data_IF_878555486009
#
_entry.id   IF_878555486009
#
_cell.length_a   1.000
_cell.length_b   1.000
_cell.length_c   1.000
_cell.angle_alpha   90.00
_cell.angle_beta   90.00
_cell.angle_gamma   90.00
#
_symmetry.space_group_name_H-M   'P 1'
#
loop_
_entity.id
_entity.type
_entity.pdbx_description
1 polymer ?
#
# COMPACT_ATOMS: atom_id res chain seq x y z
N UNK A 1 7.07 -11.55 3.01
CA UNK A 1 7.43 -12.54 1.86
C UNK A 1 8.33 -13.23 2.57
N UNK A 2 8.50 -14.92 2.20
CA UNK A 2 9.58 -15.90 3.01
C UNK A 2 10.49 -15.88 2.40
N UNK A 3 12.09 -15.73 3.15
CA UNK A 3 13.44 -15.55 2.78
C UNK A 3 13.98 -16.84 2.13
N UNK A 4 13.60 -17.59 1.75
CA UNK A 4 13.79 -19.02 1.51
C UNK A 4 15.69 -19.33 1.12
N UNK A 5 16.26 -18.27 0.47
CA UNK A 5 17.52 -17.77 0.49
C UNK A 5 18.64 -18.01 1.70
N UNK A 6 17.91 -17.50 2.46
CA UNK A 6 18.87 -17.49 4.02
C UNK A 6 17.89 -18.71 4.75
N UNK A 7 16.80 -19.36 4.87
CA UNK A 7 16.33 -20.52 5.44
C UNK A 7 16.99 -21.36 5.73
N UNK A 8 17.09 -22.17 7.09
CA UNK A 8 17.76 -23.34 7.71
C UNK A 8 16.57 -24.65 7.03
N UNK A 9 17.36 -25.00 6.20
CA UNK A 9 16.13 -26.48 5.39
C UNK A 9 16.84 -27.79 6.58
N UNK A 10 17.88 -27.30 7.45
CA UNK A 10 18.62 -28.61 7.88
C UNK A 10 17.67 -28.57 9.01
N UNK A 11 17.65 -27.59 10.07
CA UNK A 11 16.66 -27.48 11.01
C UNK A 11 14.96 -27.78 10.63
N UNK A 12 14.69 -27.18 9.83
CA UNK A 12 13.47 -27.47 9.24
C UNK A 12 12.55 -28.72 8.34
N UNK A 13 13.90 -29.79 8.56
CA UNK A 13 13.53 -31.56 8.21
C UNK A 13 13.86 -31.47 9.54
N UNK A 14 14.67 -31.42 10.34
CA UNK A 14 14.82 -31.44 11.38
C UNK A 14 13.65 -31.87 12.60
N UNK A 15 12.67 -30.59 12.60
CA UNK A 15 12.06 -30.72 13.30
C UNK A 15 10.45 -30.79 12.66
N UNK A 16 10.29 -30.97 11.64
CA UNK A 16 9.63 -32.28 10.90
C UNK A 16 9.65 -33.88 11.29
N UNK A 17 10.60 -33.92 11.49
CA UNK A 17 11.12 -35.58 10.73
C UNK A 17 10.68 -36.27 12.85
N UNK A 18 10.85 -34.82 13.72
CA UNK A 18 10.90 -35.37 15.02
C UNK A 18 8.90 -35.13 15.71
N UNK A 19 8.60 -34.88 14.86
CA UNK A 19 7.50 -34.49 15.19
C UNK A 19 6.76 -36.21 15.49
N UNK A 20 5.96 -36.45 17.18
CA UNK A 20 5.39 -37.53 17.15
C UNK A 20 4.26 -37.82 16.13
N UNK A 21 4.46 -38.12 14.95
CA UNK A 21 3.44 -38.24 13.44
C UNK A 21 2.42 -39.19 14.26
N UNK A 22 2.72 -40.46 14.80
CA UNK A 22 1.79 -41.75 15.22
C UNK A 22 1.03 -41.54 16.17
N UNK A 23 1.35 -40.63 17.43
CA UNK A 23 0.50 -40.52 18.82
C UNK A 23 -0.41 -39.49 18.60
N UNK A 24 0.05 -38.23 18.00
CA UNK A 24 -0.76 -37.37 17.53
C UNK A 24 -1.60 -37.45 16.40
N UNK A 25 -1.77 -38.25 15.56
CA UNK A 25 -3.06 -38.82 14.62
C UNK A 25 -3.40 -39.84 15.03
N UNK A 26 -3.32 -40.55 16.12
CA UNK A 26 -4.00 -41.85 16.85
C UNK A 26 -5.56 -41.34 16.90
N UNK A 27 -6.32 -42.18 16.43
CA UNK A 27 -8.25 -42.14 16.64
C UNK A 27 -8.49 -40.61 16.12
N UNK A 28 -7.64 -39.46 15.45
CA UNK A 28 -8.43 -38.78 15.05
C UNK A 28 -9.06 -38.65 13.22
N UNK A 29 -9.54 -37.90 13.19
CA UNK A 29 -10.24 -37.85 11.55
C UNK A 29 -9.53 -37.14 10.93
N UNK A 30 -9.69 -37.40 9.17
CA UNK A 30 -8.68 -36.80 8.64
C UNK A 30 -8.43 -35.50 8.62
N UNK A 31 -9.50 -34.48 8.96
CA UNK A 31 -9.63 -33.11 8.76
C UNK A 31 -8.70 -32.46 10.36
N UNK A 32 -9.13 -32.93 11.31
CA UNK A 32 -8.61 -32.62 12.12
C UNK A 32 -6.87 -32.95 12.14
N UNK A 33 -6.64 -34.46 11.45
CA UNK A 33 -5.02 -34.82 11.19
C UNK A 33 -4.30 -33.75 10.58
N UNK A 34 -4.88 -33.28 9.09
CA UNK A 34 -4.24 -32.22 8.52
C UNK A 34 -4.13 -31.06 9.09
N UNK A 35 -5.49 -30.77 10.27
CA UNK A 35 -4.97 -29.26 11.07
C UNK A 35 -4.05 -29.57 11.99
N UNK A 36 -3.74 -30.84 12.51
CA UNK A 36 -2.27 -30.79 13.42
C UNK A 36 -0.97 -30.83 12.36
N UNK A 37 -1.17 -31.61 11.27
CA UNK A 37 0.14 -31.66 10.32
C UNK A 37 0.12 -30.12 9.95
N UNK A 38 -0.60 -29.26 9.40
CA UNK A 38 -0.60 -28.14 8.91
C UNK A 38 -0.12 -27.04 9.81
N UNK A 39 -0.26 -26.92 11.11
CA UNK A 39 -0.13 -26.34 12.25
C UNK A 39 1.65 -26.65 12.32
N UNK A 40 1.95 -27.76 12.50
CA UNK A 40 2.92 -28.14 12.90
C UNK A 40 4.09 -27.52 11.57
N UNK A 41 3.82 -27.86 10.53
CA UNK A 41 4.53 -27.27 9.22
C UNK A 41 4.60 -25.80 9.21
N UNK A 42 3.40 -25.21 9.45
CA UNK A 42 3.22 -23.61 9.61
C UNK A 42 4.30 -23.01 10.71
N UNK A 43 4.40 -23.62 11.91
CA UNK A 43 5.45 -23.75 12.94
C UNK A 43 6.94 -23.84 12.52
N UNK A 44 6.80 -24.63 12.06
CA UNK A 44 8.25 -24.97 11.50
C UNK A 44 8.50 -23.66 10.37
N UNK A 45 8.02 -23.30 9.66
CA UNK A 45 8.00 -22.72 8.44
C UNK A 45 8.28 -21.24 9.08
N UNK A 46 8.18 -20.87 10.14
CA UNK A 46 7.98 -19.85 11.28
C UNK A 46 9.45 -19.44 11.82
N UNK A 47 9.97 -20.38 12.15
CA UNK A 47 11.04 -20.90 13.36
C UNK A 47 12.32 -20.98 12.07
N UNK A 48 11.86 -21.49 10.80
CA UNK A 48 13.67 -21.54 9.92
C UNK A 48 13.15 -20.97 8.46
N UNK A 49 12.16 -20.05 8.44
CA UNK A 49 12.22 -19.15 6.98
C UNK A 49 12.50 -17.93 7.62
N UNK A 50 13.70 -16.95 7.57
CA UNK A 50 13.28 -15.61 8.27
C UNK A 50 12.56 -14.83 7.02
N UNK A 51 11.11 -14.24 7.61
CA UNK A 51 10.11 -13.55 7.07
C UNK A 51 10.69 -11.75 6.41
N UNK A 52 11.03 -12.02 5.47
CA UNK A 52 11.68 -10.63 4.78
C UNK A 52 9.89 -9.37 5.07
N UNK A 53 10.06 -8.55 6.07
CA UNK A 53 8.96 -7.55 5.99
C UNK A 53 9.51 -7.02 3.93
N UNK A 54 8.38 -7.17 3.12
CA UNK A 54 8.63 -6.02 1.98
C UNK A 54 8.94 -4.58 2.35
N UNK A 55 9.73 -3.60 2.24
CA UNK A 55 9.80 -2.56 2.24
C UNK A 55 8.48 -1.83 2.31
N UNK A 56 8.05 -1.59 3.40
CA UNK A 56 6.55 -0.54 2.50
C UNK A 56 6.82 0.36 1.25
N UNK A 57 5.65 -0.03 0.31
CA UNK A 57 6.19 0.62 -0.75
C UNK A 57 6.41 2.12 -0.45
N UNK A 58 5.69 3.17 0.63
CA UNK A 58 6.19 3.99 1.54
C UNK A 58 7.50 4.54 2.09
N UNK A 59 8.30 3.78 2.39
CA UNK A 59 9.69 3.72 3.17
C UNK A 59 10.56 4.73 2.15
N UNK A 60 10.40 4.29 0.52
CA UNK A 60 11.09 5.35 -0.29
C UNK A 60 10.89 6.54 -0.29
N UNK A 61 11.39 7.23 0.70
CA UNK A 61 11.79 8.87 0.58
C UNK A 61 11.79 10.04 -0.45
N UNK A 62 11.11 10.51 -1.25
CA UNK A 62 10.82 10.67 -2.63
C UNK A 62 11.86 11.72 -2.77
N UNK A 63 12.83 11.76 -3.78
CA UNK A 63 13.76 12.19 -4.39
C UNK A 63 14.03 13.82 -3.63
N UNK A 64 12.91 14.66 -3.51
CA UNK A 64 12.79 16.04 -3.24
C UNK A 64 12.41 16.24 -2.05
N UNK A 65 12.74 14.97 -1.07
CA UNK A 65 12.42 15.31 0.37
C UNK A 65 14.04 15.35 1.51
N UNK A 66 14.34 16.65 1.43
CA UNK A 66 15.47 16.53 2.26
C UNK A 66 15.18 17.04 3.58
N UNK A 67 16.24 17.03 4.29
CA UNK A 67 16.30 17.17 6.24
C UNK A 67 15.27 18.43 6.47
N UNK A 68 15.36 19.69 5.47
CA UNK A 68 14.73 20.72 5.53
C UNK A 68 13.04 20.82 5.29
N UNK A 69 13.04 20.14 4.91
CA UNK A 69 11.78 19.65 4.33
C UNK A 69 10.58 19.06 5.75
N UNK A 70 11.39 18.04 6.04
CA UNK A 70 11.37 17.28 7.33
C UNK A 70 10.86 18.63 8.66
N UNK A 71 11.84 19.16 8.43
CA UNK A 71 11.86 20.24 10.03
C UNK A 71 10.55 21.20 9.17
N UNK A 72 10.44 21.53 8.51
CA UNK A 72 8.87 22.61 7.67
C UNK A 72 7.59 21.48 7.97
N UNK A 73 7.39 20.35 7.77
CA UNK A 73 6.48 19.34 8.20
C UNK A 73 5.96 19.02 9.91
N UNK A 74 7.53 19.17 10.44
CA UNK A 74 7.11 19.45 11.81
C UNK A 74 6.60 20.70 12.15
N UNK A 75 7.08 21.70 11.81
CA UNK A 75 6.80 22.94 11.86
C UNK A 75 5.18 23.11 11.45
N UNK A 76 4.99 22.85 10.41
CA UNK A 76 3.34 22.91 10.13
C UNK A 76 2.53 21.97 10.87
N UNK A 77 3.12 21.18 11.57
CA UNK A 77 2.29 20.46 11.91
C UNK A 77 2.22 20.86 13.66
N UNK A 78 3.14 21.42 14.27
CA UNK A 78 3.44 22.38 15.46
C UNK A 78 2.09 23.39 15.41
N UNK A 79 2.25 24.39 14.53
CA UNK A 79 1.46 25.27 14.15
C UNK A 79 -0.23 24.83 14.04
N UNK A 80 -0.27 23.21 13.27
CA UNK A 80 -1.83 22.98 13.64
C UNK A 80 -2.14 22.41 15.17
N UNK A 81 -1.45 22.04 15.97
CA UNK A 81 -1.72 21.37 17.13
C UNK A 81 -1.28 23.41 17.98
N UNK A 82 -0.65 24.37 17.84
CA UNK A 82 -0.95 25.72 18.51
C UNK A 82 -1.67 26.09 17.94
N UNK A 83 -2.70 26.46 17.29
CA UNK A 83 -3.84 26.38 16.69
C UNK A 83 -5.19 26.22 17.01
N UNK A 84 -4.92 24.45 17.26
CA UNK A 84 -6.13 23.78 17.78
C UNK A 84 -6.36 24.43 19.14
N UNK A 85 -5.36 24.63 19.33
CA UNK A 85 -4.86 25.38 21.46
C UNK A 85 -5.13 26.54 21.57
N UNK A 86 -5.34 27.56 20.16
CA UNK A 86 -5.78 28.82 20.50
C UNK A 86 -4.46 30.04 20.31
N UNK A 87 -3.29 29.28 20.36
CA UNK A 87 -2.04 29.98 20.85
C UNK A 87 -1.26 30.21 19.77
N UNK A 88 -2.08 29.96 18.12
CA UNK A 88 -1.22 30.58 17.12
C UNK A 88 -2.45 31.08 15.91
N UNK A 89 -2.54 32.16 15.10
CA UNK A 89 -3.88 32.65 14.67
C UNK A 89 -4.26 31.53 13.48
N UNK A 90 -4.81 31.70 12.83
CA UNK A 90 -5.69 31.16 11.59
C UNK A 90 -4.61 31.77 10.32
N UNK A 91 -4.32 32.70 10.42
CA UNK A 91 -3.45 33.54 9.35
C UNK A 91 -1.97 33.02 9.49
N UNK A 92 -1.46 32.82 10.90
CA UNK A 92 0.11 31.94 10.76
C UNK A 92 -0.39 30.32 10.57
N UNK A 93 -1.58 30.04 11.11
CA UNK A 93 -1.14 28.63 10.57
C UNK A 93 -1.51 28.31 9.09
N UNK A 94 -2.36 29.08 8.69
CA UNK A 94 -2.48 29.30 6.78
C UNK A 94 -1.30 29.93 6.22
N UNK A 95 -0.41 30.89 6.68
CA UNK A 95 0.67 30.98 5.75
C UNK A 95 1.94 30.33 5.86
N UNK A 96 1.84 29.45 6.99
CA UNK A 96 3.10 28.32 7.28
C UNK A 96 2.62 27.23 6.04
N UNK A 97 1.34 27.17 6.22
CA UNK A 97 0.86 25.64 5.14
C UNK A 97 1.17 25.97 3.60
N UNK A 98 0.88 27.40 3.43
CA UNK A 98 0.64 27.88 2.07
C UNK A 98 2.34 28.03 1.95
N UNK A 99 3.65 28.55 2.82
CA UNK A 99 4.99 28.55 2.66
C UNK A 99 5.17 27.20 2.02
N UNK A 100 4.77 26.11 3.10
CA UNK A 100 5.45 24.89 2.86
C UNK A 100 5.10 24.01 2.03
N UNK A 101 3.98 24.61 1.39
CA UNK A 101 3.66 24.06 -0.23
C UNK A 101 3.64 24.51 -1.17
N UNK A 102 4.27 25.59 -1.25
CA UNK A 102 5.33 26.60 -2.13
C UNK A 102 6.36 26.03 -2.36
N UNK A 103 7.04 25.51 -0.98
CA UNK A 103 8.61 25.11 -1.04
C UNK A 103 8.50 23.87 -1.54
N UNK A 104 7.92 22.85 -1.69
CA UNK A 104 7.39 21.63 -2.05
C UNK A 104 7.39 22.06 -3.36
N UNK A 105 6.44 22.64 -3.82
CA UNK A 105 6.31 22.61 -5.11
C UNK A 105 7.58 23.07 -6.16
N UNK A 106 8.64 24.43 -5.47
CA UNK A 106 9.80 24.70 -6.22
C UNK A 106 11.07 23.49 -6.24
N UNK A 107 10.82 22.86 -5.19
CA UNK A 107 11.69 21.35 -5.02
C UNK A 107 11.56 20.29 -5.67
N UNK A 108 10.08 20.03 -6.11
CA UNK A 108 9.60 18.97 -7.18
C UNK A 108 9.98 20.01 -8.79
N UNK A 109 9.73 21.14 -8.97
CA UNK A 109 10.14 21.60 -10.09
C UNK A 109 11.83 21.86 -10.55
N UNK A 110 12.13 22.20 -9.71
CA UNK A 110 13.99 21.72 -9.17
C UNK A 110 14.49 20.34 -9.83
N UNK A 111 13.93 19.02 -9.23
CA UNK A 111 13.91 18.23 -9.16
C UNK A 111 13.78 17.48 -10.98
N UNK A 112 12.60 17.79 -11.57
CA UNK A 112 12.10 17.76 -12.81
C UNK A 112 13.10 18.44 -14.00
N UNK A 113 13.42 19.70 -13.48
CA UNK A 113 14.73 20.82 -13.95
C UNK A 113 15.61 20.03 -14.45
N UNK A 114 16.74 19.45 -13.10
CA UNK A 114 17.99 18.75 -13.74
C UNK A 114 17.45 17.73 -14.50
N UNK A 115 16.10 17.04 -13.97
CA UNK A 115 16.22 15.80 -15.04
C UNK A 115 16.06 15.59 -16.44
N UNK A 116 15.72 17.13 -16.50
CA UNK A 116 15.24 17.57 -18.19
C UNK A 116 16.51 18.04 -18.93
N UNK A 117 17.79 18.63 -18.17
CA UNK A 117 18.61 19.07 -18.49
C UNK A 117 19.65 17.93 -18.59
N UNK A 118 19.54 16.53 -17.82
CA UNK A 118 20.71 15.82 -17.84
C UNK A 118 19.86 14.51 -18.71
N UNK A 119 18.62 15.26 -19.49
CA UNK A 119 17.85 13.67 -20.50
C UNK A 119 18.93 13.07 -21.22
N UNK A 120 20.16 13.89 -21.99
CA UNK A 120 20.93 13.08 -22.83
C UNK A 120 21.96 12.87 -21.91
N UNK A 121 22.58 12.99 -21.32
CA UNK A 121 23.47 12.33 -20.15
C UNK A 121 22.84 11.06 -19.12
N UNK A 122 21.64 10.91 -18.96
CA UNK A 122 20.94 9.97 -17.70
C UNK A 122 19.12 9.87 -18.20
N UNK A 123 19.58 9.55 -19.69
CA UNK A 123 17.57 9.28 -20.11
C UNK A 123 17.52 7.99 -18.91
N UNK A 124 17.85 7.20 -18.62
CA UNK A 124 17.47 5.83 -17.25
C UNK A 124 16.72 6.69 -16.36
N UNK A 125 17.52 7.85 -15.99
CA UNK A 125 16.57 8.37 -14.78
C UNK A 125 15.70 8.92 -15.16
N UNK A 126 15.45 9.67 -16.56
CA UNK A 126 14.30 10.21 -16.42
C UNK A 126 13.13 9.31 -16.95
N UNK A 127 13.68 7.87 -17.68
CA UNK A 127 12.43 6.96 -17.60
C UNK A 127 12.11 6.37 -16.26
N UNK A 128 13.14 6.30 -15.30
CA UNK A 128 12.69 5.80 -14.26
C UNK A 128 11.46 6.83 -13.42
N UNK A 129 12.09 7.93 -13.41
CA UNK A 129 11.27 8.99 -12.81
C UNK A 129 9.45 9.38 -12.83
N UNK A 130 9.46 8.93 -14.41
CA UNK A 130 8.51 9.06 -15.43
C UNK A 130 7.69 7.54 -14.72
N UNK A 131 8.25 6.53 -14.85
CA UNK A 131 7.65 5.36 -14.62
C UNK A 131 7.26 5.55 -12.90
N UNK A 132 7.77 5.97 -12.21
CA UNK A 132 7.62 5.93 -10.46
C UNK A 132 6.61 6.72 -10.51
N UNK A 133 6.33 8.04 -11.47
CA UNK A 133 5.34 8.83 -11.15
C UNK A 133 3.83 7.98 -11.83
N UNK A 134 3.78 6.56 -12.51
CA UNK A 134 2.63 6.16 -13.25
C UNK A 134 2.79 5.10 -12.46
N UNK A 135 3.28 4.57 -11.79
CA UNK A 135 2.87 3.52 -10.35
C UNK A 135 2.17 3.54 -9.67
N UNK A 136 1.76 4.99 -9.38
CA UNK A 136 0.44 5.66 -8.28
C UNK A 136 -0.32 5.26 -8.77
N UNK A 137 -0.73 4.77 -9.76
CA UNK A 137 -2.27 4.50 -10.22
C UNK A 137 -2.98 3.20 -10.26
N UNK A 138 -2.11 1.99 -10.14
CA UNK A 138 -2.79 0.57 -10.00
C UNK A 138 -2.57 0.28 -8.53
N UNK A 139 -3.87 1.24 -7.83
CA UNK A 139 -4.83 0.41 -6.90
C UNK A 139 -5.80 -0.61 -8.21
N UNK A 140 -5.42 -2.08 -7.73
CA UNK A 140 -6.35 -3.24 -8.50
C UNK A 140 -7.32 -2.70 -8.23
N UNK A 141 -7.95 -2.50 -9.38
CA UNK A 141 -9.78 -2.01 -9.64
C UNK A 141 -10.06 -3.24 -8.72
N UNK A 142 -11.12 -2.67 -7.54
CA UNK A 142 -12.13 -3.91 -7.26
C UNK A 142 -12.67 -4.48 -7.70
N UNK A 143 -12.92 -5.65 -8.05
CA UNK A 143 -13.36 -6.54 -8.71
C UNK A 143 -14.69 -6.71 -8.88
N UNK A 144 -15.14 -6.37 -10.19
CA UNK A 144 -16.74 -6.23 -9.79
C UNK A 144 -17.41 -7.10 -10.45
N UNK A 145 -18.81 -8.12 -9.89
CA UNK A 145 -19.72 -8.72 -10.12
C UNK A 145 -20.31 -8.74 -11.49
N UNK A 146 -20.86 -10.10 -12.10
CA UNK A 146 -22.04 -9.80 -13.30
C UNK A 146 -22.71 -9.00 -13.29
N UNK A 147 -23.61 -8.84 -11.60
CA UNK A 147 -24.51 -7.66 -11.16
C UNK A 147 -24.22 -6.48 -11.24
N UNK A 148 -23.06 -5.69 -11.57
CA UNK A 148 -22.23 -4.55 -11.46
C UNK A 148 -21.75 -4.02 -10.03
N UNK A 149 -21.59 -4.91 -8.70
CA UNK A 149 -21.93 -4.75 -7.66
C UNK A 149 -20.33 -4.95 -7.88
N UNK A 150 -19.74 -4.15 -6.70
CA UNK A 150 -17.78 -4.18 -6.48
C UNK A 150 -18.01 -5.59 -5.41
N UNK A 151 -16.93 -6.78 -5.70
CA UNK A 151 -16.59 -8.37 -4.42
C UNK A 151 -15.78 -7.69 -3.47
N UNK A 152 -16.93 -7.34 -2.23
CA UNK A 152 -16.16 -7.30 -0.72
C UNK A 152 -15.75 -8.15 -0.41
N UNK A 153 -16.10 -9.20 -0.02
CA UNK A 153 -15.43 -10.28 0.14
C UNK A 153 -14.66 -11.27 -0.43
N UNK A 154 -13.38 -12.11 0.39
CA UNK A 154 -12.51 -12.80 -0.44
C UNK A 154 -13.28 -14.03 -1.09
N UNK A 155 -14.11 -14.27 -0.78
CA UNK A 155 -14.96 -15.17 -1.29
C UNK A 155 -15.50 -14.88 -2.85
N UNK A 156 -16.00 -13.64 -2.54
CA UNK A 156 -16.41 -13.26 -3.79
C UNK A 156 -15.36 -12.88 -5.20
N UNK A 157 -14.59 -12.36 -4.53
CA UNK A 157 -13.38 -12.30 -5.31
C UNK A 157 -12.87 -13.68 -5.90
N UNK A 158 -12.90 -14.42 -5.28
CA UNK A 158 -12.50 -15.78 -5.92
C UNK A 158 -13.77 -16.36 -6.68
N UNK A 159 -14.54 -16.22 -6.94
CA UNK A 159 -15.80 -16.28 -7.84
C UNK A 159 -15.96 -15.86 -8.44
N UNK A 160 -15.58 -14.32 -8.88
CA UNK A 160 -15.55 -13.48 -9.86
C UNK A 160 -14.33 -14.07 -10.79
N UNK A 161 -13.45 -14.64 -9.84
CA UNK A 161 -12.04 -14.85 -11.25
C UNK A 161 -11.94 -16.10 -11.64
N UNK A 162 -12.85 -17.29 -10.87
CA UNK A 162 -12.90 -18.29 -11.55
C UNK A 162 -14.23 -18.32 -12.73
N UNK A 163 -14.96 -17.68 -12.58
CA UNK A 163 -15.87 -17.41 -13.37
C UNK A 163 -15.26 -16.59 -14.90
N UNK A 164 -14.09 -15.81 -14.59
CA UNK A 164 -13.57 -15.38 -15.54
C UNK A 164 -12.46 -16.04 -16.03
N UNK A 165 -11.87 -17.08 -15.38
CA UNK A 165 -11.50 -18.29 -15.96
C UNK A 165 -12.00 -19.22 -16.81
N UNK A 166 -13.32 -19.72 -16.20
CA UNK A 166 -14.18 -20.82 -17.02
C UNK A 166 -14.45 -20.02 -18.16
N UNK A 167 -15.09 -18.95 -18.01
CA UNK A 167 -15.16 -17.72 -19.66
C UNK A 167 -14.28 -18.12 -20.25
N UNK A 168 -13.08 -17.76 -20.27
CA UNK A 168 -11.92 -18.22 -21.20
C UNK A 168 -11.97 -19.31 -22.11
N UNK A 169 -12.14 -20.20 -21.45
CA UNK A 169 -12.06 -21.54 -21.88
C UNK A 169 -13.13 -22.45 -22.46
N UNK A 170 -14.45 -21.47 -22.30
CA UNK A 170 -16.17 -22.19 -22.70
C UNK A 170 -16.71 -21.09 -23.86
N UNK A 171 -15.55 -20.13 -24.31
CA UNK A 171 -15.83 -19.67 -25.76
C UNK A 171 -17.56 -18.33 -25.55
N UNK A 172 -17.63 -18.12 -23.98
CA UNK A 172 -18.68 -16.89 -23.85
C UNK A 172 -18.17 -15.98 -23.25
N UNK A 173 -17.83 -14.76 -24.44
CA UNK A 173 -17.10 -13.59 -23.94
C UNK A 173 -17.90 -12.95 -24.07
N UNK A 174 -18.70 -12.95 -22.90
CA UNK A 174 -19.42 -11.70 -22.08
C UNK A 174 -18.13 -10.46 -21.84
N UNK A 175 -18.83 -9.34 -22.95
CA UNK A 175 -17.40 -8.34 -22.47
C UNK A 175 -18.00 -7.72 -21.43
N UNK A 176 -17.40 -7.91 -20.26
CA UNK A 176 -16.89 -7.19 -19.43
C UNK A 176 -16.13 -5.60 -19.81
N UNK A 177 -17.29 -4.70 -20.11
CA UNK A 177 -16.40 -3.52 -20.77
C UNK A 177 -16.00 -2.72 -19.00
N UNK A 178 -14.71 -3.09 -19.40
CA UNK A 178 -14.60 -2.11 -18.11
C UNK A 178 -14.55 -0.57 -18.41
N UNK A 179 -15.70 -0.24 -17.59
CA UNK A 179 -15.93 1.30 -17.82
C UNK A 179 -14.80 2.30 -17.02
N UNK A 180 -14.11 2.50 -17.69
CA UNK A 180 -12.83 3.43 -17.17
C UNK A 180 -13.99 4.77 -17.04
N UNK A 181 -13.90 4.79 -15.81
CA UNK A 181 -14.52 6.21 -15.17
C UNK A 181 -13.54 6.87 -14.74
N UNK A 182 -12.80 7.82 -16.05
CA UNK A 182 -11.70 8.91 -15.79
C UNK A 182 -12.06 9.84 -14.07
N UNK A 183 -10.88 9.31 -13.92
CA UNK A 183 -10.79 10.01 -12.50
C UNK A 183 -10.48 11.45 -12.59
N UNK A 184 -11.56 12.09 -12.58
CA UNK A 184 -11.37 13.60 -12.25
C UNK A 184 -10.72 14.08 -11.45
N UNK A 185 -9.63 14.87 -11.81
CA UNK A 185 -8.66 15.43 -10.55
C UNK A 185 -9.60 15.92 -9.63
N UNK A 186 -8.99 15.93 -8.27
CA UNK A 186 -10.21 16.89 -7.20
C UNK A 186 -8.99 18.60 -7.22
N UNK A 187 -9.58 18.95 -7.66
CA UNK A 187 -9.52 20.80 -7.38
C UNK A 187 -9.53 20.96 -5.89
N UNK A 188 -8.89 21.01 -5.15
CA UNK A 188 -9.27 21.45 -3.35
C UNK A 188 -9.12 22.77 -3.65
N UNK A 189 -9.87 23.42 -4.35
CA UNK A 189 -10.10 24.96 -4.47
C UNK A 189 -11.53 25.09 -3.43
N UNK A 190 -11.31 25.87 -1.95
CA UNK A 190 -12.43 25.83 -1.54
C UNK A 190 -13.56 25.43 -0.64
N UNK A 191 -12.05 25.20 0.82
CA UNK A 191 -12.96 25.19 1.75
C UNK A 191 -12.83 26.10 3.04
N UNK A 192 -14.04 26.86 2.77
CA UNK A 192 -14.81 27.77 4.27
C UNK A 192 -14.45 26.87 5.58
N UNK A 193 -13.88 27.67 6.25
CA UNK A 193 -13.88 27.06 7.98
C UNK A 193 -14.90 26.36 8.35
N UNK A 194 -15.11 25.15 8.88
CA UNK A 194 -16.37 24.84 9.80
C UNK A 194 -16.49 25.43 10.60
N UNK A 195 -18.14 26.20 11.02
CA UNK A 195 -18.31 27.07 12.29
C UNK A 195 -18.70 26.47 13.34
N UNK A 196 -17.81 26.53 14.63
CA UNK A 196 -17.83 25.82 15.76
C UNK A 196 -19.22 26.21 16.26
N UNK A 197 -19.83 24.83 16.23
CA UNK A 197 -21.53 25.31 17.35
C UNK A 197 -21.11 25.62 18.79
N UNK A 198 -21.04 26.63 19.16
CA UNK A 198 -21.16 27.27 20.92
C UNK A 198 -22.18 25.96 21.28
N UNK A 199 -22.32 25.27 21.94
CA UNK A 199 -22.72 24.53 23.53
C UNK A 199 -22.35 24.80 24.43
N UNK A 200 -23.35 25.76 24.68
CA UNK A 200 -23.78 26.49 26.38
C UNK A 200 -23.69 25.13 27.15
N UNK A 201 -23.21 25.33 28.95
CA UNK A 201 -23.66 25.34 30.04
C UNK A 201 -23.32 23.74 29.84
#
# INVERSE_FOLDING_TARGET
TLGFRRADIGLFRDLLGRAPRDEALEGRGAQESWLIFKDHLLQAQEWCIPTKKKPDRNTRRPAWMNKEFLDQLKHKKEAYRGWKQGQVSWEEYRAIVRATRDQVRKAKALIELNLARDIKGNKKNFSRYVSDKKRTREKVVPLCKETGDLATQDMEKAEVLNDFFVSVFTGKISSCTAQVTAGKGRDWENEEPPTVGEDQV
#
